data_IF_807492507032
#
_entry.id   IF_807492507032
#
_cell.length_a   1.000
_cell.length_b   1.000
_cell.length_c   1.000
_cell.angle_alpha   90.00
_cell.angle_beta   90.00
_cell.angle_gamma   90.00
#
_symmetry.space_group_name_H-M   'P 1'
#
loop_
_entity.id
_entity.type
_entity.pdbx_description
1 polymer ?
#
# COMPACT_ATOMS: atom_id res chain seq x y z
N UNK A 1 -28.67 -8.09 -3.43
CA UNK A 1 -27.73 -8.25 -3.10
C UNK A 1 -26.89 -8.75 -1.50
N UNK A 2 -26.74 -9.96 -1.65
CA UNK A 2 -27.04 -10.27 0.41
C UNK A 2 -25.40 -9.11 1.22
N UNK A 3 -25.83 -8.05 1.14
CA UNK A 3 -25.35 -7.02 2.12
C UNK A 3 -24.15 -7.57 3.57
N UNK A 4 -24.28 -9.12 3.72
CA UNK A 4 -23.33 -9.35 4.53
C UNK A 4 -22.24 -10.29 4.32
N UNK A 5 -22.07 -10.70 3.24
CA UNK A 5 -21.18 -11.70 3.22
C UNK A 5 -19.61 -11.01 3.29
N UNK A 6 -18.84 -11.79 4.23
CA UNK A 6 -17.70 -11.26 4.53
C UNK A 6 -16.31 -11.35 3.74
N UNK A 7 -15.81 -10.38 3.29
CA UNK A 7 -15.21 -10.03 2.65
C UNK A 7 -13.58 -10.70 2.25
N UNK A 8 -12.98 -10.54 3.82
CA UNK A 8 -11.85 -11.11 4.18
C UNK A 8 -12.40 -12.87 4.86
N UNK A 9 -10.77 -13.71 4.88
CA UNK A 9 -10.49 -14.36 5.10
C UNK A 9 -10.19 -14.81 6.36
N UNK A 10 -9.57 -15.77 7.19
CA UNK A 10 -9.42 -15.84 8.48
C UNK A 10 -7.68 -15.01 9.01
N UNK A 11 -7.59 -14.98 7.80
CA UNK A 11 -5.52 -14.67 7.44
C UNK A 11 -5.98 -13.28 7.04
N UNK A 12 -6.92 -12.48 7.45
CA UNK A 12 -6.99 -10.98 6.46
C UNK A 12 -6.96 -10.80 4.19
N UNK A 13 -7.10 -11.79 4.17
CA UNK A 13 -6.62 -11.49 2.80
C UNK A 13 -8.53 -11.60 1.54
N UNK A 14 -8.39 -10.34 1.35
CA UNK A 14 -9.40 -10.58 0.46
C UNK A 14 -9.93 -11.62 -0.48
N UNK A 15 -11.46 -12.18 0.23
CA UNK A 15 -11.87 -13.37 -0.60
C UNK A 15 -12.39 -13.11 -1.96
N UNK A 16 -11.58 -13.73 -2.92
CA UNK A 16 -11.84 -14.13 -4.30
C UNK A 16 -13.37 -13.45 -4.74
N UNK A 17 -13.94 -12.36 -5.52
CA UNK A 17 -15.27 -11.75 -6.04
C UNK A 17 -15.35 -12.84 -7.42
N UNK A 18 -16.39 -12.95 -7.76
CA UNK A 18 -16.76 -13.62 -8.99
C UNK A 18 -16.08 -12.83 -9.77
N UNK A 19 -15.45 -13.36 -11.01
CA UNK A 19 -14.61 -12.35 -12.11
C UNK A 19 -14.13 -13.15 -12.79
N UNK A 20 -14.50 -12.98 -14.21
CA UNK A 20 -13.79 -13.15 -15.40
C UNK A 20 -11.60 -13.06 -15.29
N UNK A 21 -10.89 -12.52 -14.62
CA UNK A 21 -9.78 -11.86 -14.65
C UNK A 21 -9.02 -12.95 -13.65
N UNK A 22 -7.90 -13.04 -13.83
CA UNK A 22 -6.93 -13.76 -13.42
C UNK A 22 -7.15 -13.97 -11.86
N UNK A 23 -7.60 -14.87 -10.82
CA UNK A 23 -6.94 -14.65 -9.31
C UNK A 23 -7.22 -16.16 -8.53
N UNK A 24 -5.94 -16.42 -7.80
CA UNK A 24 -6.03 -17.78 -6.95
C UNK A 24 -7.39 -17.56 -6.04
N UNK A 25 -8.06 -18.87 -6.34
CA UNK A 25 -9.02 -18.97 -5.29
C UNK A 25 -8.54 -19.53 -4.11
N UNK A 26 -7.59 -20.38 -4.12
CA UNK A 26 -7.19 -20.79 -2.88
C UNK A 26 -5.73 -19.98 -2.69
N UNK A 27 -5.32 -19.50 -1.80
CA UNK A 27 -3.94 -19.38 -1.53
C UNK A 27 -3.12 -20.54 -0.57
N UNK A 28 -2.13 -20.85 -1.19
CA UNK A 28 -1.45 -22.02 -0.29
C UNK A 28 -0.09 -21.37 0.71
N UNK A 29 -0.50 -19.89 0.63
CA UNK A 29 -0.36 -18.86 1.41
C UNK A 29 1.90 -19.06 1.54
N UNK A 30 2.12 -19.68 0.70
CA UNK A 30 3.81 -19.62 0.85
C UNK A 30 4.39 -17.70 0.54
N UNK A 31 3.95 -16.82 -0.48
CA UNK A 31 4.52 -16.09 0.13
C UNK A 31 3.52 -14.74 0.90
N UNK A 32 4.45 -14.73 2.71
CA UNK A 32 3.74 -13.83 3.58
C UNK A 32 4.23 -12.52 4.30
N UNK A 33 3.60 -11.92 4.58
CA UNK A 33 4.35 -11.07 5.43
C UNK A 33 4.00 -11.41 7.15
N UNK A 34 5.02 -10.84 7.83
CA UNK A 34 4.96 -11.22 9.00
C UNK A 34 4.21 -10.49 9.75
N UNK A 35 3.37 -10.65 10.61
CA UNK A 35 2.85 -10.46 11.89
C UNK A 35 3.54 -9.04 12.15
N UNK A 36 2.98 -7.80 12.07
CA UNK A 36 3.55 -6.57 12.75
C UNK A 36 3.07 -5.79 14.14
N UNK A 37 3.73 -5.32 14.86
CA UNK A 37 3.70 -5.18 16.06
C UNK A 37 3.88 -3.59 15.93
N UNK A 38 2.45 -2.70 15.76
CA UNK A 38 2.26 -1.71 15.13
C UNK A 38 2.60 -0.85 16.51
N UNK A 39 4.01 -0.19 16.39
CA UNK A 39 4.09 0.85 17.27
C UNK A 39 3.94 2.20 16.42
N UNK A 40 2.89 3.12 17.51
CA UNK A 40 2.45 4.34 16.69
C UNK A 40 3.53 5.45 16.32
N UNK A 41 4.36 5.60 17.66
CA UNK A 41 4.96 6.46 17.78
C UNK A 41 6.38 6.27 16.96
N UNK A 42 6.85 4.96 17.03
CA UNK A 42 7.57 5.20 15.87
C UNK A 42 7.77 5.01 14.68
N UNK A 43 6.18 4.86 14.35
CA UNK A 43 6.05 4.78 12.75
C UNK A 43 6.12 6.56 12.48
N UNK A 44 4.63 6.97 13.57
CA UNK A 44 4.72 8.45 13.37
C UNK A 44 6.03 9.44 13.09
N UNK A 45 7.05 9.21 14.07
CA UNK A 45 8.34 9.81 14.16
C UNK A 45 9.25 9.53 12.63
N UNK A 46 8.93 8.67 11.97
CA UNK A 46 9.58 8.06 10.99
C UNK A 46 9.07 8.96 9.35
N UNK A 47 7.90 8.97 9.45
CA UNK A 47 7.19 9.70 8.46
C UNK A 47 7.18 11.32 8.89
N UNK A 48 7.19 11.38 10.08
CA UNK A 48 7.86 13.36 10.03
C UNK A 48 9.14 13.53 9.67
N UNK A 49 10.24 12.70 10.31
CA UNK A 49 11.22 13.06 10.10
C UNK A 49 11.70 12.66 8.60
N UNK A 50 11.29 11.78 8.18
CA UNK A 50 11.76 11.47 6.36
C UNK A 50 10.42 12.19 5.60
N UNK A 51 9.31 12.23 5.76
CA UNK A 51 8.77 12.62 4.43
C UNK A 51 7.89 14.19 4.82
N UNK A 52 7.78 14.69 6.07
CA UNK A 52 7.19 15.68 6.44
C UNK A 52 7.23 16.01 7.58
N UNK A 53 9.08 16.66 7.81
CA UNK A 53 9.41 17.36 9.49
C UNK A 53 8.89 18.83 9.42
N UNK A 54 7.74 19.21 8.85
CA UNK A 54 6.74 20.20 9.15
C UNK A 54 5.70 19.86 9.62
N UNK A 55 4.95 19.10 9.69
CA UNK A 55 3.49 18.48 9.96
C UNK A 55 3.15 19.39 11.50
N UNK A 56 1.95 19.72 11.32
CA UNK A 56 0.79 19.73 12.04
C UNK A 56 0.15 18.82 12.94
N UNK A 57 0.48 17.72 12.01
CA UNK A 57 -0.94 16.78 12.82
C UNK A 57 -0.24 16.62 14.25
N UNK A 58 -0.41 16.13 15.28
CA UNK A 58 0.39 15.81 16.38
C UNK A 58 0.29 14.26 16.46
N UNK A 59 1.14 13.68 17.39
CA UNK A 59 1.22 12.27 17.41
C UNK A 59 -0.01 11.48 18.29
N UNK A 60 -0.93 12.77 18.97
CA UNK A 60 -2.01 12.03 19.67
C UNK A 60 -3.13 12.02 19.04
N UNK A 61 -3.43 12.84 17.85
CA UNK A 61 -4.30 13.09 16.66
C UNK A 61 -3.76 12.20 15.61
N UNK A 62 -2.72 11.61 15.47
CA UNK A 62 -2.38 10.69 14.85
C UNK A 62 -2.84 8.80 15.09
N UNK A 63 -2.82 8.64 16.31
CA UNK A 63 -2.97 7.70 17.23
C UNK A 63 -4.71 7.76 17.38
N UNK A 64 -5.07 8.47 17.53
CA UNK A 64 -6.83 8.31 17.51
C UNK A 64 -7.41 8.38 16.46
N UNK A 65 -6.79 8.91 14.96
CA UNK A 65 -7.84 9.06 13.61
C UNK A 65 -7.17 7.58 13.24
N UNK A 66 -6.04 6.75 13.51
CA UNK A 66 -5.53 5.82 13.28
C UNK A 66 -6.46 4.94 13.87
N UNK A 67 -6.80 4.46 15.26
CA UNK A 67 -7.75 3.57 16.00
C UNK A 67 -9.18 3.60 15.96
N UNK A 68 -9.15 5.10 15.41
CA UNK A 68 -10.83 5.48 14.76
C UNK A 68 -11.20 4.53 13.51
N UNK A 69 -10.22 4.20 12.39
CA UNK A 69 -10.21 3.34 11.51
C UNK A 69 -10.06 1.43 11.73
N UNK A 70 -9.74 1.53 12.82
CA UNK A 70 -9.39 -0.55 13.01
C UNK A 70 -10.57 -0.55 13.75
N UNK A 71 -11.16 0.79 15.06
CA UNK A 71 -12.23 0.37 15.35
C UNK A 71 -13.92 0.52 14.66
N UNK A 72 -14.13 0.96 13.46
CA UNK A 72 -15.06 0.94 12.40
C UNK A 72 -14.79 -0.31 11.41
N UNK A 73 -13.57 -1.08 11.56
CA UNK A 73 -13.44 -2.01 10.67
C UNK A 73 -13.53 -3.18 11.74
N UNK A 74 -13.21 -3.07 13.05
CA UNK A 74 -13.34 -4.13 13.90
C UNK A 74 -15.27 -4.20 14.32
N UNK A 75 -15.46 -3.27 14.50
CA UNK A 75 -17.45 -3.32 14.53
C UNK A 75 -18.13 -3.85 13.25
N UNK A 76 -17.51 -4.06 11.87
CA UNK A 76 -18.07 -4.17 10.83
C UNK A 76 -17.51 -5.77 10.68
N UNK A 77 -18.58 -6.67 10.79
CA UNK A 77 -18.63 -8.37 10.43
C UNK A 77 -18.24 -8.63 8.98
N UNK A 78 -18.56 -7.47 8.21
CA UNK A 78 -18.06 -7.69 6.71
C UNK A 78 -16.58 -7.43 6.44
N UNK A 79 -15.90 -6.51 7.06
CA UNK A 79 -14.70 -6.19 6.96
C UNK A 79 -13.70 -6.61 8.39
N UNK A 80 -14.11 -6.69 9.25
CA UNK A 80 -13.26 -6.90 10.83
C UNK A 80 -12.15 -8.06 10.20
N UNK A 81 -12.48 -9.01 9.48
CA UNK A 81 -10.99 -10.26 9.52
C UNK A 81 -9.73 -9.34 8.76
N UNK A 82 -10.16 -8.36 8.08
CA UNK A 82 -8.78 -7.76 7.29
C UNK A 82 -7.80 -7.05 8.19
N UNK A 83 -7.94 -7.53 9.45
CA UNK A 83 -7.45 -6.89 10.93
C UNK A 83 -6.71 -8.45 11.34
N UNK A 84 -6.75 -9.41 10.68
CA UNK A 84 -6.50 -10.52 11.02
C UNK A 84 -4.80 -10.82 10.03
N UNK A 85 -4.76 -9.90 9.13
CA UNK A 85 -3.63 -9.35 8.34
C UNK A 85 -2.85 -8.50 8.81
N UNK A 86 -2.24 -8.48 7.51
CA UNK A 86 -1.39 -7.39 7.99
C UNK A 86 -1.54 -5.62 7.74
N UNK A 87 -1.62 -4.76 8.50
CA UNK A 87 -2.10 -3.37 8.36
C UNK A 87 -0.76 -2.78 9.50
N UNK A 88 -0.70 -1.03 8.03
CA UNK A 88 0.25 -0.39 8.87
C UNK A 88 -0.29 0.95 8.43
N UNK A 89 -0.32 1.38 10.10
CA UNK A 89 -0.72 2.99 9.61
C UNK A 89 -0.09 4.16 9.57
N UNK A 90 -0.47 5.06 8.23
CA UNK A 90 0.51 5.77 7.81
C UNK A 90 -0.31 7.85 7.92
N UNK A 91 0.48 8.13 7.54
CA UNK A 91 -0.07 9.82 7.44
C UNK A 91 0.46 10.49 6.03
N UNK A 92 0.45 11.20 4.97
CA UNK A 92 0.59 11.88 4.28
C UNK A 92 0.04 13.41 4.59
N UNK A 93 1.05 14.59 4.61
CA UNK A 93 1.03 15.77 4.85
C UNK A 93 0.00 16.37 3.68
N UNK A 94 -1.00 17.16 4.13
CA UNK A 94 -1.66 18.50 3.33
C UNK A 94 -0.67 18.69 2.14
N UNK A 95 -0.73 18.76 0.93
CA UNK A 95 -0.05 19.22 -0.14
C UNK A 95 -0.54 19.51 -1.58
N UNK A 96 -0.35 20.59 -2.16
CA UNK A 96 -0.51 20.51 -3.46
C UNK A 96 -0.01 19.52 -4.16
N UNK A 97 -0.45 19.03 -5.05
CA UNK A 97 0.30 17.85 -5.89
C UNK A 97 0.22 18.78 -7.42
N UNK A 98 1.35 18.12 -7.84
CA UNK A 98 1.99 18.62 -9.53
C UNK A 98 1.78 17.45 -9.99
N UNK A 99 2.74 16.93 -11.06
CA UNK A 99 2.91 15.41 -11.40
C UNK A 99 3.35 14.36 -10.40
N UNK A 100 2.41 13.25 -10.15
CA UNK A 100 2.48 12.32 -9.34
C UNK A 100 3.67 11.54 -9.55
N UNK A 101 4.67 11.51 -10.58
CA UNK A 101 5.79 10.68 -10.94
C UNK A 101 7.02 11.38 -10.41
N UNK A 102 6.88 12.72 -10.54
CA UNK A 102 7.59 13.80 -10.00
C UNK A 102 8.00 13.90 -8.83
N UNK A 103 6.61 13.97 -7.67
CA UNK A 103 6.58 13.75 -6.53
C UNK A 103 7.05 12.72 -5.74
N UNK A 104 6.75 11.38 -6.52
CA UNK A 104 7.38 9.98 -6.05
C UNK A 104 8.62 9.88 -5.99
N UNK A 105 9.19 10.17 -7.11
CA UNK A 105 10.91 10.47 -7.52
C UNK A 105 11.27 11.33 -6.46
N UNK A 106 11.16 12.43 -6.24
CA UNK A 106 11.78 13.29 -5.45
C UNK A 106 11.91 12.88 -4.13
N UNK A 107 9.98 13.08 -3.41
CA UNK A 107 9.94 13.03 -2.56
C UNK A 107 9.68 11.59 -1.46
N UNK A 108 9.04 10.91 -1.97
CA UNK A 108 8.60 10.08 -1.63
C UNK A 108 9.57 8.99 -1.51
N UNK A 109 9.97 8.04 -2.94
CA UNK A 109 10.97 7.29 -3.03
C UNK A 109 12.66 7.68 -2.00
N UNK A 110 12.66 9.17 -1.61
CA UNK A 110 14.08 9.38 -1.16
C UNK A 110 13.60 9.37 0.28
N UNK A 111 12.26 9.57 0.56
CA UNK A 111 11.94 9.48 2.23
C UNK A 111 11.81 8.19 2.36
N UNK A 112 11.56 7.21 1.63
CA UNK A 112 12.06 5.54 1.88
C UNK A 112 12.90 5.03 1.57
N UNK A 113 13.93 5.50 1.04
CA UNK A 113 15.19 4.94 0.72
C UNK A 113 16.12 5.63 2.60
N UNK A 114 15.97 6.66 2.99
CA UNK A 114 16.31 7.51 4.01
C UNK A 114 15.90 6.44 5.58
N UNK A 115 14.74 6.20 5.70
CA UNK A 115 13.66 5.44 6.27
C UNK A 115 14.47 3.86 6.52
N UNK A 116 14.44 3.62 5.13
CA UNK A 116 14.71 1.98 5.09
C UNK A 116 16.48 1.99 5.63
N UNK A 117 17.04 2.74 4.63
CA UNK A 117 18.94 3.37 5.40
C UNK A 117 19.20 3.24 7.27
N UNK A 118 18.37 4.06 7.32
CA UNK A 118 17.88 4.12 9.17
C UNK A 118 17.57 3.02 9.97
N UNK A 119 16.80 2.12 9.34
CA UNK A 119 16.82 1.00 10.17
C UNK A 119 17.35 -0.55 9.67
N UNK A 120 18.03 -0.13 8.50
CA UNK A 120 18.81 -0.99 7.97
C UNK A 120 20.76 -0.63 7.75
N UNK A 121 21.05 -0.56 8.39
CA UNK A 121 22.23 -0.16 8.05
C UNK A 121 23.43 -0.91 6.97
N UNK A 122 23.58 -1.75 6.80
CA UNK A 122 23.95 -2.55 5.97
C UNK A 122 23.26 -3.15 5.28
N UNK A 123 22.17 -2.66 4.60
CA UNK A 123 21.49 -3.08 3.71
C UNK A 123 21.18 -1.57 2.68
N UNK A 124 20.49 -2.11 1.66
CA UNK A 124 20.42 -0.68 0.57
C UNK A 124 18.64 -0.78 -0.05
N UNK A 125 18.37 0.49 -0.36
CA UNK A 125 17.33 0.53 -1.19
C UNK A 125 17.30 1.05 -2.64
N UNK A 126 17.49 0.03 -3.16
CA UNK A 126 17.76 0.15 -5.19
C UNK A 126 16.05 0.80 -5.64
N UNK A 127 16.42 2.03 -6.18
CA UNK A 127 15.32 2.14 -7.37
C UNK A 127 16.13 1.43 -8.97
N UNK A 128 15.44 0.64 -9.77
CA UNK A 128 15.81 0.19 -10.63
C UNK A 128 15.01 0.88 -11.64
N UNK A 129 14.11 1.68 -11.82
CA UNK A 129 13.73 2.52 -12.51
C UNK A 129 14.59 3.81 -13.21
N UNK A 130 15.39 3.65 -14.24
CA UNK A 130 16.62 4.48 -14.89
C UNK A 130 15.93 5.69 -15.60
N UNK A 131 14.89 5.38 -15.77
CA UNK A 131 13.94 6.47 -16.59
C UNK A 131 13.17 7.50 -15.75
N UNK A 132 13.64 8.29 -15.68
CA UNK A 132 12.44 9.79 -14.71
C UNK A 132 10.89 9.07 -14.68
N UNK A 133 10.26 9.33 -13.73
CA UNK A 133 8.92 8.82 -13.30
C UNK A 133 8.23 9.59 -13.69
N UNK A 134 8.86 11.45 -13.76
CA UNK A 134 8.12 12.53 -13.69
C UNK A 134 7.17 12.22 -15.75
N UNK A 135 5.78 12.70 -15.68
CA UNK A 135 4.98 12.79 -16.77
C UNK A 135 5.01 11.01 -17.39
N UNK A 136 5.77 9.72 -16.78
CA UNK A 136 5.67 8.34 -16.66
C UNK A 136 4.43 7.99 -16.30
N UNK A 137 3.78 8.49 -14.93
CA UNK A 137 2.76 7.51 -14.34
C UNK A 137 1.78 8.20 -14.15
N UNK A 138 0.59 8.10 -14.15
CA UNK A 138 -0.71 8.65 -13.89
C UNK A 138 -1.55 7.93 -13.34
N UNK A 139 -2.01 8.30 -12.50
CA UNK A 139 -3.62 7.97 -11.25
C UNK A 139 -4.20 7.03 -12.54
N UNK A 140 -4.23 5.96 -11.80
CA UNK A 140 -5.55 4.97 -12.36
C UNK A 140 -7.52 5.38 -11.94
N UNK A 141 -7.62 5.90 -12.75
CA UNK A 141 -9.25 6.24 -12.70
C UNK A 141 -10.23 5.17 -12.00
N UNK A 142 -9.86 3.67 -12.23
CA UNK A 142 -10.85 3.07 -11.57
C UNK A 142 -10.45 2.60 -10.30
N UNK A 143 -9.06 3.14 -9.60
CA UNK A 143 -9.01 2.93 -8.08
C UNK A 143 -9.15 3.23 -7.21
N UNK A 144 -9.66 4.43 -8.10
CA UNK A 144 -10.48 5.40 -6.67
C UNK A 144 -9.30 6.73 -5.96
N UNK A 145 -7.94 6.18 -6.50
CA UNK A 145 -6.61 6.63 -6.14
C UNK A 145 -6.78 8.23 -6.31
N UNK A 146 -7.31 8.67 -7.51
CA UNK A 146 -8.15 9.76 -7.80
C UNK A 146 -8.29 11.06 -6.64
N UNK A 147 -9.65 10.30 -5.91
CA UNK A 147 -10.66 10.75 -4.74
C UNK A 147 -9.64 11.22 -3.43
N UNK A 148 -8.41 10.07 -3.56
CA UNK A 148 -7.56 10.25 -2.55
C UNK A 148 -6.75 11.14 -2.18
N UNK A 149 -5.95 11.56 -3.52
CA UNK A 149 -4.78 12.95 -3.87
C UNK A 149 -6.13 14.35 -3.46
N UNK A 150 -6.77 13.90 -4.24
CA UNK A 150 -8.00 15.28 -4.21
C UNK A 150 -7.93 15.62 -2.35
N UNK A 151 -8.37 14.56 -1.30
CA UNK A 151 -8.35 14.76 -0.12
C UNK A 151 -6.88 15.32 0.37
N UNK A 152 -5.99 14.54 -0.18
CA UNK A 152 -4.29 14.95 0.82
C UNK A 152 -4.34 16.58 0.24
N UNK A 153 -4.89 17.03 -1.39
CA UNK A 153 -4.50 18.70 -1.38
C UNK A 153 -5.60 19.38 -0.23
N UNK A 154 -6.76 18.82 0.45
CA UNK A 154 -7.36 19.71 1.35
C UNK A 154 -6.67 19.59 2.49
N UNK A 155 -6.24 18.60 3.04
CA UNK A 155 -5.91 18.15 4.56
C UNK A 155 -5.08 16.79 4.84
N UNK A 156 -4.11 16.88 5.59
CA UNK A 156 -3.33 15.74 6.32
C UNK A 156 -4.59 14.54 6.42
N UNK A 157 -4.03 13.81 5.66
CA UNK A 157 -4.90 12.34 5.66
C UNK A 157 -4.22 11.42 6.28
N UNK A 158 -4.91 10.72 7.60
CA UNK A 158 -4.12 9.38 8.20
C UNK A 158 -4.81 7.80 7.93
N UNK A 159 -4.23 7.14 7.52
CA UNK A 159 -4.69 5.67 6.93
C UNK A 159 -4.27 4.61 7.75
N UNK A 160 -4.64 3.70 6.89
CA UNK A 160 -4.21 2.42 6.95
C UNK A 160 -3.66 1.71 5.89
N UNK A 161 -2.74 0.92 5.79
CA UNK A 161 -2.16 0.11 4.28
C UNK A 161 -2.27 -0.93 4.67
N UNK A 162 -3.02 -1.97 3.83
CA UNK A 162 -2.95 -3.29 4.11
C UNK A 162 -3.26 -4.31 2.60
N UNK A 163 -1.61 -4.71 2.87
CA UNK A 163 -1.48 -5.96 1.91
C UNK A 163 -2.21 -7.07 2.27
N UNK A 164 -3.98 -6.88 1.97
CA UNK A 164 -5.23 -7.95 1.65
C UNK A 164 -5.53 -8.41 0.15
N UNK A 165 -5.34 -7.66 -0.77
CA UNK A 165 -5.46 -8.26 -2.08
C UNK A 165 -4.25 -9.58 -2.88
N UNK A 166 -3.75 -10.31 -2.15
CA UNK A 166 -2.86 -11.33 -2.44
C UNK A 166 -3.24 -12.68 -3.66
N UNK A 167 -2.55 -12.69 -4.72
CA UNK A 167 -2.55 -13.63 -5.53
C UNK A 167 -3.74 -13.28 -6.70
N UNK A 168 -4.01 -11.53 -6.88
CA UNK A 168 -4.86 -11.16 -7.71
C UNK A 168 -4.01 -10.46 -8.86
N UNK A 169 -4.52 -10.68 -10.59
CA UNK A 169 -3.99 -9.84 -11.80
C UNK A 169 -4.24 -7.92 -10.88
N UNK A 170 -4.12 -7.45 -11.86
CA UNK A 170 -4.15 -6.13 -11.83
C UNK A 170 -5.97 -6.23 -12.54
N UNK A 171 -6.12 -6.31 -13.12
CA UNK A 171 -7.98 -6.20 -13.51
C UNK A 171 -8.80 -7.06 -12.82
N UNK A 172 -8.16 -7.68 -11.76
CA UNK A 172 -8.58 -8.82 -10.83
C UNK A 172 -8.81 -7.89 -9.62
N UNK A 173 -7.74 -6.96 -9.68
CA UNK A 173 -8.15 -6.02 -8.05
C UNK A 173 -9.26 -4.99 -8.61
N UNK A 174 -9.05 -4.80 -9.66
CA UNK A 174 -10.22 -3.08 -10.09
C UNK A 174 -11.31 -3.85 -9.78
N UNK A 175 -11.84 -4.97 -10.36
CA UNK A 175 -12.76 -5.54 -10.37
C UNK A 175 -13.38 -6.11 -8.59
N UNK A 176 -12.48 -6.37 -7.41
CA UNK A 176 -12.68 -6.53 -6.37
C UNK A 176 -12.76 -4.58 -5.60
N UNK A 177 -12.53 -4.21 -5.95
CA UNK A 177 -12.45 -2.39 -5.78
C UNK A 177 -14.19 -2.15 -5.40
N UNK A 178 -14.35 -2.31 -6.85
CA UNK A 178 -16.46 -2.31 -7.11
C UNK A 178 -16.84 -2.53 -6.00
N UNK A 179 -16.67 -3.35 -5.43
CA UNK A 179 -17.70 -4.08 -4.02
C UNK A 179 -17.71 -3.74 -2.84
N UNK A 180 -16.25 -2.74 -2.18
CA UNK A 180 -16.17 -2.26 -1.56
C UNK A 180 -16.77 -0.48 -1.44
N UNK A 181 -16.71 0.25 -0.21
CA UNK A 181 -17.74 0.85 -0.18
C UNK A 181 -16.64 2.15 -0.53
N UNK A 182 -16.78 3.66 -0.36
CA UNK A 182 -16.43 4.34 -1.22
C UNK A 182 -15.17 5.13 -0.48
N UNK A 183 -14.61 4.31 0.83
CA UNK A 183 -13.60 4.97 2.18
C UNK A 183 -12.18 3.83 1.47
N UNK A 184 -12.40 2.77 0.50
CA UNK A 184 -11.88 2.02 0.32
C UNK A 184 -10.76 2.11 -1.06
N UNK A 185 -9.40 2.28 -1.02
CA UNK A 185 -9.14 2.96 -2.31
C UNK A 185 -7.91 1.91 -2.72
N UNK A 186 -7.44 1.27 -4.25
CA UNK A 186 -6.03 0.70 -3.96
C UNK A 186 -4.60 1.87 -3.59
N UNK A 187 -4.32 1.00 -3.12
CA UNK A 187 -2.44 1.90 -2.82
C UNK A 187 -2.29 1.53 -4.39
N UNK A 188 -1.38 3.23 -4.54
CA UNK A 188 -0.95 4.15 -5.42
C UNK A 188 0.40 4.26 -4.61
N UNK A 189 1.66 5.33 -5.17
CA UNK A 189 2.67 5.69 -4.82
C UNK A 189 2.80 6.04 -3.49
N UNK A 190 1.69 6.82 -2.81
CA UNK A 190 2.05 8.19 -2.07
C UNK A 190 2.11 7.22 -0.91
N UNK A 191 0.95 6.61 -0.52
CA UNK A 191 0.22 6.09 0.22
C UNK A 191 1.33 4.48 0.40
N UNK A 192 1.44 3.88 -0.43
CA UNK A 192 2.60 3.14 -0.52
C UNK A 192 3.84 3.21 0.37
N UNK A 193 4.40 4.49 -0.34
CA UNK A 193 5.75 5.06 0.30
C UNK A 193 5.70 5.28 1.75
N UNK A 194 4.40 5.88 2.12
CA UNK A 194 4.04 6.55 3.74
C UNK A 194 4.18 5.28 4.42
N UNK A 195 3.67 4.06 3.80
CA UNK A 195 3.51 2.99 5.23
C UNK A 195 5.02 2.32 5.26
N UNK A 196 5.76 2.15 3.86
CA UNK A 196 6.80 1.75 4.38
C UNK A 196 7.76 2.74 4.53
N UNK A 197 7.85 4.01 4.43
CA UNK A 197 8.51 4.72 5.44
C UNK A 197 8.73 4.62 7.00
N UNK A 198 7.21 4.64 7.26
CA UNK A 198 6.81 4.59 8.45
C UNK A 198 7.13 2.88 9.20
N UNK A 199 7.45 2.13 8.47
CA UNK A 199 7.50 0.59 8.76
C UNK A 199 8.26 0.20 7.62
N UNK A 200 9.51 0.19 7.53
CA UNK A 200 10.56 0.00 6.39
C UNK A 200 10.70 -0.97 6.13
N UNK A 201 10.80 -2.60 7.03
CA UNK A 201 11.15 -3.47 7.41
C UNK A 201 9.38 -4.22 6.42
N UNK A 202 8.45 -3.97 6.13
CA UNK A 202 7.53 -4.63 5.77
C UNK A 202 7.17 -5.80 5.13
N UNK A 203 8.77 -5.79 4.33
CA UNK A 203 8.85 -6.74 3.51
C UNK A 203 10.07 -7.64 3.45
N UNK A 204 10.53 -7.12 4.84
CA UNK A 204 11.82 -8.01 5.40
C UNK A 204 11.31 -9.49 6.18
N UNK A 205 11.74 -10.45 5.25
CA UNK A 205 11.85 -11.61 5.90
C UNK A 205 12.34 -12.52 5.97
N UNK A 206 13.06 -12.92 7.04
CA UNK A 206 14.20 -13.96 7.10
C UNK A 206 13.49 -15.65 7.26
N UNK A 207 12.57 -15.61 7.33
CA UNK A 207 11.84 -16.92 7.80
C UNK A 207 10.41 -17.55 6.41
N UNK A 208 10.40 -16.63 5.68
CA UNK A 208 9.63 -16.76 4.55
C UNK A 208 9.92 -15.84 3.55
N UNK A 209 9.45 -15.93 2.50
CA UNK A 209 9.84 -15.03 0.85
C UNK A 209 8.18 -14.23 1.48
N UNK A 210 8.27 -12.67 0.95
CA UNK A 210 7.33 -11.68 1.28
C UNK A 210 7.08 -12.05 -0.25
N UNK A 211 5.75 -10.92 -0.34
CA UNK A 211 5.14 -10.87 -1.76
C UNK A 211 5.87 -9.93 -2.30
N UNK A 212 5.97 -9.53 -3.98
CA UNK A 212 6.12 -7.96 -4.03
C UNK A 212 4.61 -7.37 -3.94
N UNK A 213 4.79 -6.14 -3.77
CA UNK A 213 3.53 -5.13 -3.23
C UNK A 213 3.36 -4.52 -4.48
N UNK A 214 2.09 -4.85 -5.34
CA UNK A 214 2.12 -3.91 -6.38
C UNK A 214 1.27 -1.91 -6.02
N UNK A 215 1.80 -0.97 -6.97
CA UNK A 215 0.93 0.14 -6.90
C UNK A 215 -0.20 0.20 -7.54
N UNK A 216 -1.10 -0.46 -7.39
CA UNK A 216 -2.49 -0.35 -8.29
C UNK A 216 -3.38 0.86 -8.47
N UNK A 217 -3.12 1.51 -7.32
CA UNK A 217 -3.27 2.98 -7.44
C UNK A 217 -2.82 3.81 -9.03
N UNK A 218 -1.57 3.41 -9.67
CA UNK A 218 -0.45 3.93 -11.02
C UNK A 218 -0.76 3.40 -12.10
N UNK A 219 -1.14 4.32 -13.00
CA UNK A 219 -0.59 3.55 -14.39
C UNK A 219 0.44 3.98 -14.94
N UNK A 220 1.22 3.19 -15.68
CA UNK A 220 2.37 3.61 -16.87
C UNK A 220 1.90 4.27 -18.23
N UNK A 221 2.55 5.27 -18.57
CA UNK A 221 2.22 6.11 -19.92
C UNK A 221 2.90 4.20 -20.92
N UNK A 222 3.57 3.72 -20.27
CA UNK A 222 3.85 2.72 -21.14
C UNK A 222 2.36 1.43 -20.95
N UNK A 223 2.50 0.85 -22.09
CA UNK A 223 1.12 -0.30 -21.71
C UNK A 223 1.90 -0.96 -21.05
N UNK A 224 0.70 -1.97 -20.19
CA UNK A 224 0.81 -3.32 -19.49
C UNK A 224 2.09 -2.79 -18.44
N UNK A 225 2.57 -1.87 -18.13
CA UNK A 225 3.50 -2.11 -16.95
C UNK A 225 3.30 -1.03 -15.91
N UNK A 226 3.32 -1.99 -15.16
CA UNK A 226 3.27 -1.73 -13.45
C UNK A 226 4.20 -1.29 -12.57
N UNK A 227 4.49 -0.77 -11.40
CA UNK A 227 5.62 -0.36 -10.76
C UNK A 227 4.91 -1.37 -9.11
N UNK A 228 6.05 -1.44 -8.59
CA UNK A 228 5.93 -2.22 -7.31
C UNK A 228 7.22 -2.05 -6.06
N UNK A 229 7.07 -2.00 -5.23
CA UNK A 229 7.96 -2.69 -3.97
C UNK A 229 8.23 -4.06 -3.83
N UNK A 230 9.27 -4.66 -3.86
CA UNK A 230 10.03 -6.40 -3.53
C UNK A 230 10.79 -5.82 -2.46
N UNK A 231 11.10 -6.88 -1.95
CA UNK A 231 12.60 -7.34 -0.69
C UNK A 231 13.43 -8.46 -1.92
N UNK A 232 14.46 -8.24 -1.94
CA UNK A 232 15.66 -8.86 -2.69
C UNK A 232 16.75 -8.86 -1.97
N UNK A 233 16.51 -10.17 -1.15
CA UNK A 233 17.59 -10.50 -0.48
C UNK A 233 17.11 -9.85 1.21
N UNK A 234 18.20 -8.76 1.36
CA UNK A 234 18.08 -7.94 2.67
C UNK A 234 17.90 -6.59 1.97
N UNK A 235 17.64 -6.15 0.84
CA UNK A 235 17.50 -5.30 0.37
C UNK A 235 15.81 -4.74 -0.13
N UNK A 236 15.63 -3.63 0.01
CA UNK A 236 14.08 -3.31 -0.88
C UNK A 236 14.21 -2.51 -2.38
N UNK A 237 13.60 -3.12 -2.91
CA UNK A 237 13.53 -2.53 -4.09
C UNK A 237 12.47 -1.78 -4.29
N UNK A 238 12.37 -0.55 -5.76
CA UNK A 238 11.17 0.21 -6.58
C UNK A 238 11.46 -0.58 -7.78
N UNK A 239 10.79 -1.02 -8.69
CA UNK A 239 10.74 -1.44 -9.59
C UNK A 239 9.39 -1.51 -10.49
N UNK A 240 9.68 -2.20 -11.78
CA UNK A 240 8.52 -1.95 -12.42
C UNK A 240 8.61 -3.08 -13.33
N UNK A 241 7.51 -4.14 -13.84
CA UNK A 241 7.33 -5.33 -14.72
C UNK A 241 5.78 -5.22 -15.11
N UNK A 242 6.34 -5.83 -16.75
CA UNK A 242 4.83 -6.38 -17.45
C UNK A 242 3.96 -7.30 -16.81
N UNK A 243 3.04 -7.79 -17.81
CA UNK A 243 2.40 -8.70 -17.49
C UNK A 243 1.07 -8.32 -16.70
N UNK A 244 0.46 -7.11 -16.58
CA UNK A 244 -0.75 -7.08 -14.95
C UNK A 244 -1.87 -7.37 -15.91
N UNK A 245 -1.80 -8.13 -16.40
CA UNK A 245 -2.77 -9.77 -16.97
C UNK A 245 -2.60 -10.91 -16.38
N UNK A 246 -1.77 -11.18 -15.80
CA UNK A 246 -1.78 -12.68 -15.02
C UNK A 246 -1.81 -12.40 -13.80
N UNK A 247 -1.63 -13.66 -13.15
CA UNK A 247 -1.72 -13.52 -11.98
C UNK A 247 -0.34 -14.95 -11.38
N UNK A 248 0.55 -14.15 -9.91
CA UNK A 248 1.32 -14.99 -8.97
C UNK A 248 0.98 -15.04 -7.96
N UNK A 249 1.45 -15.96 -7.56
CA UNK A 249 1.37 -16.38 -5.87
C UNK A 249 2.13 -15.32 -4.93
N UNK A 250 3.19 -14.53 -5.47
CA UNK A 250 4.03 -13.78 -4.82
C UNK A 250 3.89 -12.20 -5.52
N UNK A 251 2.79 -12.11 -5.90
CA UNK A 251 2.03 -11.03 -6.34
C UNK A 251 0.81 -10.25 -5.23
N UNK A 252 0.68 -9.31 -4.57
CA UNK A 252 0.31 -8.58 -3.59
C UNK A 252 -0.37 -7.49 -3.54
N UNK A 253 -1.28 -6.64 -3.83
CA UNK A 253 -2.19 -5.74 -3.65
C UNK A 253 -2.46 -5.19 -2.97
N UNK A 254 -2.63 -3.36 -2.16
CA UNK A 254 -2.90 -3.14 -1.02
C UNK A 254 -4.45 -2.80 -1.44
N UNK A 255 -5.24 -2.58 0.21
CA UNK A 255 -6.17 -1.75 0.28
C UNK A 255 -5.81 -0.44 0.81
N UNK A 256 -6.32 0.79 0.84
CA UNK A 256 -5.45 1.69 1.64
C UNK A 256 -7.48 1.77 2.13
N UNK A 257 -7.27 2.14 3.37
CA UNK A 257 -8.57 2.74 4.23
C UNK A 257 -8.44 4.43 4.94
N UNK A 258 -9.39 5.28 5.06
CA UNK A 258 -8.94 6.71 5.72
C UNK A 258 -10.08 6.74 6.38
#
# INVERSE_FOLDING_TARGET
MNNNKVLFDEHGRCIPIESSHPVHKISRRYFQIKPVDVNYEKIYNKINNFLDTTTSLSLEEFIEKAENIIDKLRRNDRFANILNGVGIPFFIPKRTHGDIGEELEKNYLIGLKKSFKDENPDSDFLNHCSESLSKSIIVDNNSRHNKFIEKIENETVVGYYFPALLEYSFPAVIDAIKVFPDNFYLAGGYDTCAAFIGYPNLLLNKDAYPPLLWMTGLNSNKKNIGYHIEAYGYNLTFNKRPHLGNVAEYWGHSLVII
#
